data_IF_063394238540
#
_entry.id   IF_063394238540
#
_cell.length_a   1.000
_cell.length_b   1.000
_cell.length_c   1.000
_cell.angle_alpha   90.00
_cell.angle_beta   90.00
_cell.angle_gamma   90.00
#
_symmetry.space_group_name_H-M   'P 1'
#
loop_
_entity.id
_entity.type
_entity.pdbx_description
1 polymer ?
#
# COMPACT_ATOMS: atom_id res chain seq x y z
N UNK A 1 20.00 -45.84 -5.67
CA UNK A 1 19.77 -44.71 -7.10
C UNK A 1 18.27 -44.04 -6.92
N UNK A 2 17.45 -44.54 -6.05
CA UNK A 2 16.16 -44.03 -5.31
C UNK A 2 16.32 -43.13 -4.75
N UNK A 3 17.50 -42.73 -3.88
CA UNK A 3 18.00 -42.04 -2.85
C UNK A 3 18.10 -40.66 -2.85
N UNK A 4 18.82 -40.86 -4.77
CA UNK A 4 19.72 -39.70 -5.26
C UNK A 4 18.48 -38.92 -6.19
N UNK A 5 17.29 -39.47 -6.89
CA UNK A 5 16.84 -38.78 -7.33
C UNK A 5 15.79 -38.22 -6.39
N UNK A 6 15.31 -38.34 -5.23
CA UNK A 6 14.80 -37.51 -4.30
C UNK A 6 15.96 -36.59 -3.63
N UNK A 7 17.09 -36.64 -3.49
CA UNK A 7 17.74 -35.68 -3.10
C UNK A 7 17.64 -34.62 -3.89
N UNK A 8 17.93 -34.70 -5.20
CA UNK A 8 17.87 -33.74 -6.48
C UNK A 8 16.47 -32.98 -6.34
N UNK A 9 15.55 -33.75 -6.44
CA UNK A 9 14.01 -33.13 -5.92
C UNK A 9 13.96 -32.09 -5.20
N UNK A 10 14.21 -32.41 -4.18
CA UNK A 10 14.43 -31.51 -2.78
C UNK A 10 14.83 -29.77 -3.04
N UNK A 11 16.28 -30.65 -3.83
CA UNK A 11 17.26 -29.14 -4.15
C UNK A 11 17.14 -28.38 -5.26
N UNK A 12 15.88 -28.65 -6.29
CA UNK A 12 15.69 -27.95 -7.32
C UNK A 12 14.92 -27.02 -6.96
N UNK A 13 14.93 -25.51 -7.51
CA UNK A 13 14.41 -24.60 -7.02
C UNK A 13 13.15 -24.47 -8.06
N UNK A 14 11.63 -24.20 -7.95
CA UNK A 14 10.88 -24.58 -8.63
C UNK A 14 10.84 -23.32 -10.00
N UNK A 15 11.71 -22.14 -10.22
CA UNK A 15 11.95 -21.43 -11.62
C UNK A 15 11.93 -22.80 -12.28
N UNK A 16 12.57 -23.85 -12.23
CA UNK A 16 13.58 -24.71 -13.41
C UNK A 16 12.32 -25.93 -13.84
N UNK A 17 11.01 -25.27 -13.47
CA UNK A 17 9.88 -25.88 -13.96
C UNK A 17 10.18 -26.30 -15.57
N UNK A 18 10.18 -25.20 -16.26
CA UNK A 18 10.17 -24.94 -17.78
C UNK A 18 11.51 -26.14 -18.83
N UNK A 19 12.37 -26.14 -17.56
CA UNK A 19 13.14 -27.19 -18.32
C UNK A 19 13.02 -28.75 -18.20
N UNK A 20 11.91 -29.27 -17.53
CA UNK A 20 11.50 -30.25 -17.76
C UNK A 20 11.08 -30.63 -18.86
N UNK A 21 10.88 -31.84 -19.36
CA UNK A 21 9.49 -32.62 -20.42
C UNK A 21 8.52 -32.49 -20.16
N UNK A 22 7.64 -32.20 -21.14
CA UNK A 22 6.20 -31.22 -20.89
C UNK A 22 5.07 -32.41 -20.37
N UNK A 23 5.27 -33.71 -20.32
CA UNK A 23 4.70 -34.65 -18.94
C UNK A 23 4.95 -34.78 -17.69
N UNK A 24 6.21 -34.35 -17.76
CA UNK A 24 6.85 -34.58 -16.11
C UNK A 24 6.79 -33.52 -15.33
N UNK A 25 6.30 -32.39 -16.15
CA UNK A 25 6.17 -31.00 -15.37
C UNK A 25 5.38 -30.86 -14.07
N UNK A 26 4.25 -31.88 -14.21
CA UNK A 26 3.23 -31.53 -13.46
C UNK A 26 3.47 -32.67 -11.95
N UNK A 27 4.15 -33.32 -12.35
CA UNK A 27 4.51 -34.37 -11.36
C UNK A 27 5.31 -33.70 -10.51
N UNK A 28 6.74 -33.12 -11.07
CA UNK A 28 7.36 -32.18 -10.40
C UNK A 28 6.83 -31.40 -9.51
N UNK A 29 5.78 -30.29 -9.88
CA UNK A 29 4.82 -29.40 -9.66
C UNK A 29 4.51 -30.19 -8.01
N UNK A 30 3.96 -31.24 -8.32
CA UNK A 30 2.82 -31.75 -7.16
C UNK A 30 4.48 -32.60 -5.94
N UNK A 31 5.26 -32.89 -6.32
CA UNK A 31 6.18 -33.87 -5.56
C UNK A 31 7.17 -32.99 -4.80
N UNK A 32 7.50 -31.55 -6.25
CA UNK A 32 8.84 -30.58 -5.06
C UNK A 32 8.06 -29.61 -4.33
N UNK A 33 8.70 -29.70 -2.85
CA UNK A 33 8.57 -29.01 -1.99
C UNK A 33 8.67 -27.55 -1.92
N UNK A 34 9.50 -26.87 -2.91
CA UNK A 34 10.14 -25.51 -3.51
C UNK A 34 8.77 -24.93 -4.21
N UNK A 35 7.90 -26.11 -4.91
CA UNK A 35 6.78 -25.45 -5.84
C UNK A 35 5.59 -25.79 -5.32
N UNK A 36 4.99 -26.21 -3.82
CA UNK A 36 4.12 -25.96 -3.32
C UNK A 36 3.89 -24.62 -2.89
N UNK A 37 2.99 -23.88 -2.96
CA UNK A 37 3.15 -22.60 -2.40
C UNK A 37 2.54 -22.83 -1.09
N UNK A 38 3.27 -22.13 -0.12
CA UNK A 38 2.28 -22.44 1.50
C UNK A 38 1.84 -20.86 1.31
N UNK A 39 1.66 -20.02 0.01
CA UNK A 39 0.78 -18.50 0.18
C UNK A 39 -0.25 -18.73 -0.55
N UNK A 40 -1.54 -18.25 0.18
CA UNK A 40 -2.58 -17.95 -0.41
C UNK A 40 -3.54 -19.52 -0.81
N UNK A 41 -4.77 -18.64 -0.76
CA UNK A 41 -6.19 -19.69 -1.75
C UNK A 41 -5.75 -20.70 -2.62
N UNK A 42 -5.43 -20.21 -3.53
CA UNK A 42 -5.63 -21.18 -5.12
C UNK A 42 -3.62 -20.95 -5.06
N UNK A 43 -3.70 -22.52 -5.36
CA UNK A 43 -2.34 -22.88 -6.16
C UNK A 43 -2.14 -23.03 -7.48
N UNK A 44 -1.94 -21.84 -8.24
CA UNK A 44 -1.20 -20.93 -9.27
C UNK A 44 -0.86 -21.98 -10.18
N UNK A 45 0.43 -22.50 -9.60
CA UNK A 45 1.26 -23.70 -10.23
C UNK A 45 0.89 -25.01 -10.33
N UNK A 46 -0.43 -25.30 -9.93
CA UNK A 46 -0.94 -26.46 -9.95
C UNK A 46 -2.05 -26.47 -10.91
N UNK A 47 -2.97 -25.25 -10.75
CA UNK A 47 -3.83 -25.04 -11.84
C UNK A 47 -3.28 -24.80 -13.20
N UNK A 48 -1.74 -24.07 -13.24
CA UNK A 48 -1.40 -23.96 -14.60
C UNK A 48 -0.91 -25.49 -15.24
N UNK A 49 0.11 -25.91 -14.46
CA UNK A 49 0.77 -27.35 -14.74
C UNK A 49 0.06 -28.50 -14.87
N UNK A 50 -0.80 -28.60 -13.72
CA UNK A 50 -1.80 -29.80 -13.36
C UNK A 50 -3.56 -30.07 -14.16
N UNK A 51 -3.77 -28.58 -14.14
CA UNK A 51 -4.86 -28.88 -14.55
C UNK A 51 -5.47 -28.04 -16.27
N UNK A 52 -5.04 -27.51 -16.41
CA UNK A 52 -4.82 -26.90 -17.71
C UNK A 52 -4.16 -27.34 -18.54
N UNK A 53 -2.67 -27.90 -18.07
CA UNK A 53 -2.02 -28.53 -18.56
C UNK A 53 -0.67 -27.90 -19.40
N UNK A 54 0.43 -28.24 -19.35
CA UNK A 54 1.84 -27.71 -19.75
C UNK A 54 1.91 -27.18 -20.99
N UNK A 55 0.94 -27.80 -21.97
CA UNK A 55 0.42 -26.83 -23.18
C UNK A 55 0.01 -25.91 -23.17
N UNK A 56 -0.95 -25.31 -22.40
CA UNK A 56 -1.90 -24.37 -22.46
C UNK A 56 -1.42 -23.09 -21.33
N UNK A 57 0.14 -23.49 -20.74
CA UNK A 57 0.72 -22.15 -19.64
C UNK A 57 0.15 -21.09 -20.08
N UNK A 58 0.67 -20.22 -21.67
CA UNK A 58 0.70 -19.19 -22.28
C UNK A 58 -0.81 -18.80 -22.12
N UNK A 59 -2.04 -19.55 -22.43
CA UNK A 59 -3.33 -19.07 -22.50
C UNK A 59 -3.70 -19.17 -20.72
N UNK A 60 -3.38 -19.99 -19.96
CA UNK A 60 -3.88 -19.71 -18.91
C UNK A 60 -2.67 -18.13 -18.12
N UNK A 61 -1.49 -17.82 -17.95
CA UNK A 61 -0.99 -16.70 -17.95
C UNK A 61 -1.61 -15.71 -18.80
N UNK A 62 -2.10 -15.63 -19.76
CA UNK A 62 -3.03 -14.61 -20.20
C UNK A 62 -4.56 -13.95 -20.05
N UNK A 63 -5.06 -15.60 -19.00
CA UNK A 63 -6.46 -15.63 -18.49
C UNK A 63 -5.85 -14.64 -17.03
N UNK A 64 -4.64 -14.97 -16.91
CA UNK A 64 -4.53 -14.66 -14.79
C UNK A 64 -3.75 -13.03 -15.34
N UNK A 65 -3.47 -12.73 -16.52
CA UNK A 65 -3.20 -11.27 -16.65
C UNK A 65 -4.40 -10.55 -16.73
N UNK A 66 -5.84 -10.88 -17.76
CA UNK A 66 -7.04 -10.67 -17.79
C UNK A 66 -7.64 -10.09 -16.64
N UNK A 67 -7.61 -11.66 -15.57
CA UNK A 67 -8.26 -11.39 -14.55
C UNK A 67 -7.74 -10.58 -13.43
N UNK A 68 -6.03 -10.35 -13.49
CA UNK A 68 -5.86 -9.09 -12.64
C UNK A 68 -5.86 -7.87 -12.94
N UNK A 69 -6.16 -7.92 -14.32
CA UNK A 69 -6.65 -5.97 -14.74
C UNK A 69 -7.53 -6.04 -14.40
N UNK A 70 -8.95 -7.39 -15.06
CA UNK A 70 -10.03 -6.94 -14.32
C UNK A 70 -10.37 -6.38 -12.66
N UNK A 71 -9.62 -7.25 -11.96
CA UNK A 71 -9.58 -7.07 -10.28
C UNK A 71 -8.93 -5.77 -10.39
N UNK A 72 -7.80 -4.89 -10.87
CA UNK A 72 -7.24 -3.54 -10.65
C UNK A 72 -8.49 -2.52 -11.24
N UNK A 73 -9.17 -2.89 -12.19
CA UNK A 73 -10.13 -1.88 -12.96
C UNK A 73 -11.45 -1.80 -11.94
N UNK A 74 -11.62 -2.93 -11.19
CA UNK A 74 -13.14 -2.98 -10.67
C UNK A 74 -12.73 -2.57 -8.93
N UNK A 75 -11.43 -2.46 -8.19
CA UNK A 75 -10.52 -1.70 -7.08
C UNK A 75 -10.92 -0.27 -7.77
N UNK A 76 -10.13 0.31 -8.68
CA UNK A 76 -10.34 1.81 -8.90
C UNK A 76 -11.77 1.91 -9.01
N UNK A 77 -12.82 1.54 -9.46
CA UNK A 77 -13.91 1.94 -9.62
C UNK A 77 -14.92 1.95 -8.15
N UNK A 78 -14.37 1.31 -7.52
CA UNK A 78 -15.00 0.82 -6.39
C UNK A 78 -14.30 1.99 -5.40
N UNK A 79 -12.98 2.49 -5.59
CA UNK A 79 -12.53 3.09 -4.42
C UNK A 79 -13.19 4.80 -4.79
N UNK A 80 -13.28 4.63 -6.34
CA UNK A 80 -14.06 6.17 -6.89
C UNK A 80 -15.65 6.11 -5.93
N UNK A 81 -16.17 4.99 -6.35
CA UNK A 81 -18.00 5.28 -6.64
C UNK A 81 -18.17 5.25 -4.92
N UNK A 82 -17.30 4.50 -4.45
CA UNK A 82 -18.04 3.80 -3.06
C UNK A 82 -17.14 4.40 -2.09
N UNK A 83 -15.74 4.33 -1.95
CA UNK A 83 -15.09 4.03 -0.98
C UNK A 83 -14.64 6.19 -0.66
N UNK A 84 -14.65 6.92 -1.88
CA UNK A 84 -14.74 8.13 -1.43
C UNK A 84 -15.73 8.89 -1.20
N UNK A 85 -17.52 8.46 -1.50
CA UNK A 85 -18.07 9.08 -0.94
C UNK A 85 -18.70 8.45 0.94
N UNK A 86 -18.02 7.20 1.08
CA UNK A 86 -18.03 6.98 2.39
C UNK A 86 -16.89 7.69 3.81
N UNK A 87 -15.94 7.90 2.73
CA UNK A 87 -14.89 8.57 3.67
C UNK A 87 -15.45 10.03 3.60
N UNK A 88 -16.22 10.37 2.91
CA UNK A 88 -16.56 11.95 2.76
C UNK A 88 -17.62 12.05 4.08
N UNK A 89 -18.46 11.17 4.26
CA UNK A 89 -19.84 11.19 4.91
C UNK A 89 -19.08 10.62 6.00
N UNK A 90 -18.18 9.22 6.66
CA UNK A 90 -17.77 9.85 7.74
C UNK A 90 -16.85 10.58 8.30
N UNK A 91 -16.35 11.68 7.37
CA UNK A 91 -15.50 12.72 7.55
C UNK A 91 -16.04 13.82 8.21
N UNK A 92 -17.34 13.93 7.84
CA UNK A 92 -18.43 14.47 8.81
C UNK A 92 -18.64 14.36 9.30
N UNK A 93 -19.47 13.07 9.84
CA UNK A 93 -19.81 12.58 11.63
C UNK A 93 -18.89 12.53 11.92
N UNK A 94 -17.23 12.54 11.73
CA UNK A 94 -16.42 12.44 13.09
C UNK A 94 -15.82 14.31 13.02
N UNK A 95 -16.68 15.22 12.42
CA UNK A 95 -16.08 16.61 12.79
C UNK A 95 -14.89 16.62 11.95
N UNK A 96 -14.09 16.02 11.39
CA UNK A 96 -12.47 15.97 10.94
C UNK A 96 -12.59 16.70 9.53
N UNK A 97 -11.30 17.04 9.11
CA UNK A 97 -11.17 17.44 7.39
C UNK A 97 -10.97 16.24 6.79
N UNK A 98 -11.41 16.57 5.66
CA UNK A 98 -10.91 15.50 3.90
C UNK A 98 -9.19 14.68 4.19
N UNK A 99 -8.65 15.83 4.58
CA UNK A 99 -7.39 15.59 4.54
C UNK A 99 -7.09 14.68 5.83
N UNK A 100 -7.21 14.98 6.78
CA UNK A 100 -7.19 13.93 7.82
C UNK A 100 -7.89 12.94 7.61
N UNK A 101 -9.12 12.89 7.40
CA UNK A 101 -9.72 11.40 6.88
C UNK A 101 -8.55 10.71 5.76
N UNK A 102 -8.37 10.62 4.68
CA UNK A 102 -7.35 10.65 3.89
C UNK A 102 -6.25 10.03 4.52
N UNK A 103 -5.21 10.68 5.71
CA UNK A 103 -3.99 10.44 5.68
C UNK A 103 -4.37 9.44 6.67
N UNK A 104 -5.69 8.92 7.27
CA UNK A 104 -5.95 7.94 8.69
C UNK A 104 -6.61 6.80 7.78
N UNK A 105 -7.97 7.28 7.32
CA UNK A 105 -8.95 6.12 7.07
C UNK A 105 -8.52 5.30 5.48
N UNK A 106 -8.59 6.02 4.74
CA UNK A 106 -7.66 5.65 3.78
C UNK A 106 -6.51 5.13 4.03
N UNK A 107 -5.59 5.38 4.78
CA UNK A 107 -4.61 4.77 5.49
C UNK A 107 -4.58 3.08 5.65
N UNK A 108 -5.57 3.40 6.75
CA UNK A 108 -5.82 1.91 7.61
C UNK A 108 -6.71 1.21 6.95
N UNK A 109 -7.60 1.59 5.47
CA UNK A 109 -8.18 0.98 4.95
C UNK A 109 -7.45 0.36 4.02
N UNK A 110 -6.56 0.38 3.40
CA UNK A 110 -5.15 -0.25 2.37
C UNK A 110 -4.28 -1.19 3.41
N UNK A 111 -3.93 -0.80 4.73
CA UNK A 111 -2.98 -1.27 5.33
C UNK A 111 -3.19 -2.30 6.14
N UNK A 112 -4.79 -2.20 6.22
CA UNK A 112 -5.59 -3.70 6.69
C UNK A 112 -5.54 -4.80 5.88
N UNK A 113 -5.56 -5.12 5.38
CA UNK A 113 -5.83 -6.38 3.97
C UNK A 113 -4.08 -6.46 4.21
N UNK A 114 -2.96 -6.03 3.94
CA UNK A 114 -1.63 -5.96 3.49
C UNK A 114 -1.24 -6.68 4.67
N UNK A 115 -1.44 -5.89 6.03
CA UNK A 115 -0.97 -6.59 7.14
C UNK A 115 -1.31 -8.12 7.63
N UNK A 116 -2.79 -8.25 7.27
CA UNK A 116 -3.31 -9.58 7.47
C UNK A 116 -2.56 -10.66 6.12
N UNK A 117 -2.38 -10.22 4.97
CA UNK A 117 -1.56 -11.34 3.53
C UNK A 117 -0.05 -11.56 4.26
N UNK A 118 0.39 -10.21 4.86
CA UNK A 118 1.84 -10.32 5.01
C UNK A 118 2.20 -11.43 6.25
N UNK A 119 1.25 -11.24 7.16
CA UNK A 119 1.02 -12.33 8.60
C UNK A 119 0.91 -13.44 8.25
N UNK A 120 -0.15 -14.03 7.31
CA UNK A 120 -0.64 -14.81 6.72
C UNK A 120 0.85 -15.78 5.89
N UNK A 121 1.76 -14.95 5.06
CA UNK A 121 2.54 -15.23 4.38
C UNK A 121 3.86 -15.23 5.30
N UNK A 122 4.33 -14.85 6.35
CA UNK A 122 5.14 -15.01 7.46
C UNK A 122 5.24 -16.03 7.83
N UNK A 123 3.86 -16.55 8.30
CA UNK A 123 3.46 -17.72 9.20
C UNK A 123 3.86 -19.34 8.13
N UNK A 124 3.70 -19.02 6.75
CA UNK A 124 3.91 -19.77 6.00
C UNK A 124 5.15 -20.27 5.87
N UNK A 125 6.66 -19.23 6.10
CA UNK A 125 7.30 -19.09 5.66
C UNK A 125 8.26 -18.47 5.03
N UNK A 126 7.79 -17.35 3.65
CA UNK A 126 8.20 -16.80 2.96
C UNK A 126 8.12 -15.27 3.24
N UNK A 127 9.00 -14.88 4.07
CA UNK A 127 9.34 -13.70 4.25
C UNK A 127 9.81 -12.52 3.19
N UNK A 128 11.08 -13.32 2.22
CA UNK A 128 11.52 -12.82 1.35
C UNK A 128 10.53 -11.97 0.57
N UNK A 129 9.46 -12.47 0.17
CA UNK A 129 8.41 -12.31 -1.47
C UNK A 129 7.44 -11.03 -0.16
N UNK A 130 6.75 -11.35 1.41
CA UNK A 130 6.19 -10.64 1.57
C UNK A 130 7.47 -9.33 1.80
N UNK A 131 8.20 -9.04 1.97
CA UNK A 131 8.81 -8.13 2.28
C UNK A 131 8.75 -7.36 0.91
N UNK A 132 9.51 -8.15 -0.08
CA UNK A 132 9.36 -7.58 -1.59
C UNK A 132 8.29 -7.02 -1.81
N UNK A 133 6.94 -7.63 -1.54
CA UNK A 133 6.01 -7.00 -2.22
C UNK A 133 5.16 -5.27 -1.22
N UNK A 134 5.86 -5.87 0.39
CA UNK A 134 5.74 -4.43 1.02
C UNK A 134 6.37 -3.43 0.38
N UNK A 135 7.78 -3.37 -0.05
CA UNK A 135 8.97 -2.46 -0.32
C UNK A 135 8.23 -2.35 -2.06
N UNK A 136 7.98 -3.42 -2.81
CA UNK A 136 8.03 -2.97 -3.91
C UNK A 136 6.05 -1.97 -4.11
N UNK A 137 5.09 -2.00 -3.28
CA UNK A 137 4.24 -1.57 -3.27
C UNK A 137 4.64 -0.53 -2.63
N UNK A 138 5.14 -0.11 -1.69
CA UNK A 138 5.76 1.92 -1.06
C UNK A 138 6.44 2.42 -2.03
N UNK A 139 7.17 1.80 -3.16
CA UNK A 139 8.46 2.18 -4.23
C UNK A 139 7.11 2.80 -5.71
N UNK A 140 6.33 1.75 -5.80
CA UNK A 140 5.29 2.18 -6.98
C UNK A 140 4.45 3.11 -6.67
N UNK A 141 3.84 3.40 -5.65
CA UNK A 141 2.80 4.30 -5.05
C UNK A 141 3.95 5.56 -4.84
N UNK A 142 4.57 5.91 -4.72
CA UNK A 142 5.56 7.17 -4.21
C UNK A 142 6.17 7.47 -5.54
N UNK A 143 6.88 6.55 -6.43
CA UNK A 143 7.12 7.11 -8.21
C UNK A 143 6.18 7.38 -8.88
N UNK A 144 5.53 5.63 -8.92
CA UNK A 144 4.53 5.75 -10.81
C UNK A 144 3.07 6.57 -9.92
N UNK A 145 2.86 6.47 -8.79
CA UNK A 145 1.58 7.17 -8.26
C UNK A 145 1.60 8.22 -7.73
N UNK A 146 2.32 8.84 -7.38
CA UNK A 146 2.59 10.34 -7.07
C UNK A 146 2.94 11.20 -8.21
N UNK A 147 3.96 10.51 -8.56
CA UNK A 147 4.26 11.03 -10.41
C UNK A 147 3.82 11.46 -11.15
N UNK A 148 2.69 10.25 -11.39
CA UNK A 148 1.30 10.81 -12.15
C UNK A 148 0.35 11.66 -12.05
N UNK A 149 0.56 12.08 -10.00
CA UNK A 149 -0.74 12.78 -10.10
C UNK A 149 0.06 13.96 -10.01
N UNK A 150 1.28 14.03 -9.59
CA UNK A 150 2.11 15.56 -9.62
C UNK A 150 2.41 16.24 -11.44
N UNK A 151 2.18 15.29 -12.19
CA UNK A 151 2.27 15.58 -13.77
C UNK A 151 0.80 16.01 -14.42
N UNK A 152 -0.27 15.51 -13.81
CA UNK A 152 -1.64 15.59 -14.26
C UNK A 152 -2.79 17.26 -13.45
N UNK A 153 -2.34 17.07 -12.49
CA UNK A 153 -3.16 18.17 -11.69
C UNK A 153 -2.26 19.62 -10.98
N UNK A 154 -2.63 20.65 -11.43
CA UNK A 154 -1.74 21.62 -10.64
C UNK A 154 -2.37 22.09 -9.05
N UNK A 155 -1.63 21.00 -8.32
CA UNK A 155 -2.04 21.24 -7.19
C UNK A 155 -1.16 22.63 -6.32
N UNK A 156 -1.94 23.38 -5.61
CA UNK A 156 -1.79 24.26 -4.41
C UNK A 156 -0.93 23.48 -3.24
N UNK A 157 -0.18 23.11 -2.77
CA UNK A 157 -0.06 22.24 -1.61
C UNK A 157 0.33 23.00 -0.06
N UNK A 158 -0.31 22.53 0.79
CA UNK A 158 0.14 23.21 1.50
C UNK A 158 1.30 22.90 2.19
N UNK A 159 2.73 23.52 2.11
CA UNK A 159 4.07 23.22 2.10
C UNK A 159 4.45 23.05 3.42
N UNK A 160 3.67 23.00 4.39
CA UNK A 160 4.27 22.80 6.17
C UNK A 160 3.84 21.39 6.17
N UNK A 161 2.58 20.78 5.99
CA UNK A 161 2.31 19.67 6.00
C UNK A 161 2.82 18.11 5.08
N UNK A 162 2.70 18.70 4.36
CA UNK A 162 3.71 18.19 2.84
C UNK A 162 5.37 17.51 3.21
N UNK A 163 5.78 18.89 3.67
CA UNK A 163 7.11 18.63 4.36
C UNK A 163 7.58 17.85 5.06
N UNK A 164 6.62 18.12 6.31
CA UNK A 164 6.70 16.93 7.47
C UNK A 164 6.48 15.86 6.98
N UNK A 165 5.40 15.32 6.04
CA UNK A 165 4.84 14.14 5.63
C UNK A 165 5.92 13.20 4.76
N UNK A 166 6.44 14.33 4.19
CA UNK A 166 8.13 13.79 2.84
C UNK A 166 9.47 13.89 4.03
N UNK A 167 9.19 14.41 5.12
CA UNK A 167 10.81 14.16 5.83
C UNK A 167 10.29 12.74 6.70
N UNK A 168 9.11 12.56 7.36
CA UNK A 168 9.32 11.22 7.90
C UNK A 168 9.49 9.80 6.98
N UNK A 169 8.83 9.82 5.73
CA UNK A 169 8.65 9.33 4.73
C UNK A 169 10.02 8.82 4.61
N UNK A 170 10.59 9.98 4.03
CA UNK A 170 12.63 9.50 3.37
C UNK A 170 13.00 9.06 4.68
N UNK A 171 12.84 9.44 6.15
CA UNK A 171 13.42 8.80 7.16
C UNK A 171 12.90 7.47 7.36
N UNK A 172 12.08 6.92 6.96
CA UNK A 172 11.48 5.66 7.33
C UNK A 172 12.03 5.11 5.80
N UNK A 173 12.20 5.16 5.12
CA UNK A 173 12.70 4.57 3.73
C UNK A 173 14.23 4.51 3.85
N UNK A 174 15.34 5.36 4.62
CA UNK A 174 16.29 5.62 4.69
C UNK A 174 16.79 4.58 5.53
N UNK A 175 15.89 4.34 6.52
CA UNK A 175 15.69 3.40 7.70
C UNK A 175 16.27 1.77 7.15
N UNK A 176 14.53 1.74 6.32
CA UNK A 176 14.14 1.01 5.55
C UNK A 176 15.55 0.23 4.86
N UNK A 177 16.28 1.29 3.97
CA UNK A 177 17.59 0.53 2.84
C UNK A 177 18.31 0.10 3.78
N UNK A 178 18.71 1.06 5.01
CA UNK A 178 19.79 0.68 5.21
C UNK A 178 19.90 -0.87 6.72
N UNK A 179 18.52 -1.35 7.02
CA UNK A 179 18.63 -2.84 6.97
C UNK A 179 18.72 -3.60 5.93
N UNK A 180 18.25 -3.29 4.70
CA UNK A 180 17.92 -3.62 3.76
C UNK A 180 19.53 -4.47 2.94
N UNK A 181 20.62 -3.00 3.45
CA UNK A 181 21.79 -3.57 2.84
C UNK A 181 22.69 -4.70 4.56
N UNK A 182 21.97 -4.14 5.76
CA UNK A 182 22.89 -5.07 6.63
C UNK A 182 22.19 -6.32 6.65
N UNK A 183 21.07 -6.82 5.68
CA UNK A 183 20.98 -8.09 5.50
C UNK A 183 20.34 -8.72 7.13
N UNK A 184 20.25 -8.12 8.52
CA UNK A 184 19.47 -8.64 9.49
C UNK A 184 19.24 -7.69 9.71
N UNK A 185 17.52 -8.01 10.52
CA UNK A 185 16.59 -7.25 10.95
C UNK A 185 16.47 -7.92 12.70
N UNK A 186 16.68 -6.88 13.11
CA UNK A 186 16.52 -7.25 14.74
C UNK A 186 15.53 -6.67 15.65
N UNK A 187 15.28 -7.35 16.62
CA UNK A 187 13.76 -6.58 17.33
C UNK A 187 13.36 -5.08 17.54
N UNK A 188 15.42 -4.68 18.01
CA UNK A 188 14.96 -3.31 18.29
C UNK A 188 14.93 -2.48 16.92
N UNK A 189 15.24 -2.50 15.88
CA UNK A 189 15.22 -2.43 14.27
C UNK A 189 13.18 -2.00 14.14
N UNK A 190 12.62 -3.62 14.41
CA UNK A 190 11.24 -2.83 14.44
C UNK A 190 10.37 -2.41 15.26
N UNK A 191 11.27 -2.58 16.92
CA UNK A 191 10.57 -1.09 17.95
C UNK A 191 10.95 0.25 17.32
N UNK A 192 11.96 0.42 16.82
CA UNK A 192 12.73 1.73 16.22
C UNK A 192 11.21 2.03 15.04
N UNK A 193 10.73 0.84 14.17
CA UNK A 193 9.87 1.46 12.98
C UNK A 193 8.31 1.59 13.92
N UNK A 194 7.96 1.01 14.90
CA UNK A 194 6.59 1.21 15.86
C UNK A 194 6.75 2.85 16.40
N UNK A 195 8.18 3.06 17.04
CA UNK A 195 8.30 4.42 17.38
C UNK A 195 8.44 5.27 16.50
N UNK A 196 8.82 5.55 15.41
CA UNK A 196 8.67 6.20 14.22
C UNK A 196 7.26 6.19 14.09
N UNK A 197 6.80 5.65 13.51
CA UNK A 197 5.19 5.41 13.28
C UNK A 197 4.16 6.65 14.43
N UNK A 198 4.31 6.05 15.69
CA UNK A 198 3.85 6.37 16.52
C UNK A 198 4.53 7.88 16.73
N UNK A 199 5.72 8.52 16.82
CA UNK A 199 6.10 9.61 16.72
C UNK A 199 4.92 10.56 15.63
N UNK A 200 5.44 10.00 14.53
CA UNK A 200 5.03 10.56 13.16
C UNK A 200 2.97 10.90 13.14
N UNK A 201 2.58 9.99 14.09
CA UNK A 201 0.75 10.14 14.18
C UNK A 201 0.42 11.00 14.96
N UNK A 202 1.11 11.09 16.26
CA UNK A 202 1.42 12.14 17.15
C UNK A 202 1.82 13.43 16.74
N UNK A 203 2.93 13.63 15.66
CA UNK A 203 2.78 14.89 15.62
C UNK A 203 1.64 14.99 14.59
N UNK A 204 1.05 14.52 13.77
CA UNK A 204 0.16 14.50 12.38
C UNK A 204 -1.39 15.34 13.48
N UNK A 205 -1.75 14.35 14.57
CA UNK A 205 -2.87 14.33 15.14
C UNK A 205 -2.50 16.37 15.77
N UNK A 206 -1.26 16.55 16.37
CA UNK A 206 -1.24 17.48 17.15
C UNK A 206 -0.75 18.84 16.43
N UNK A 207 -0.44 18.90 15.22
CA UNK A 207 -0.73 19.84 14.62
C UNK A 207 -2.12 19.79 13.72
N UNK A 208 -2.70 18.81 13.65
CA UNK A 208 -4.10 19.24 13.26
C UNK A 208 -4.61 19.93 14.03
N UNK A 209 -4.75 19.18 15.58
CA UNK A 209 -5.44 19.88 16.41
C UNK A 209 -5.19 21.74 17.01
N UNK A 210 -3.57 21.94 16.22
CA UNK A 210 -2.86 23.35 16.28
C UNK A 210 -3.84 24.04 15.28
N UNK A 211 -4.05 23.76 14.23
CA UNK A 211 -4.30 24.33 12.68
C UNK A 211 -6.15 24.43 12.96
N UNK A 212 -6.78 23.25 13.60
CA UNK A 212 -7.98 23.79 13.72
C UNK A 212 -8.17 24.70 14.97
N UNK A 213 -7.23 24.54 16.22
CA UNK A 213 -7.78 25.82 17.16
C UNK A 213 -7.16 27.26 16.31
N UNK A 214 -6.11 27.41 15.41
CA UNK A 214 -6.07 28.65 14.80
C UNK A 214 -7.19 29.38 13.92
N UNK A 215 -7.24 28.16 13.12
CA UNK A 215 -8.64 28.82 12.72
C UNK A 215 -9.93 28.86 13.04
N UNK A 216 -10.37 28.27 14.20
CA UNK A 216 -11.92 28.70 14.79
C UNK A 216 -11.13 30.01 15.89
N UNK A 217 -10.17 30.30 15.92
CA UNK A 217 -9.82 31.92 16.78
C UNK A 217 -9.99 33.05 16.10
N UNK A 218 -9.27 33.05 14.96
CA UNK A 218 -9.22 33.81 13.53
C UNK A 218 -10.72 33.62 12.95
N UNK A 219 -11.73 32.89 13.29
CA UNK A 219 -13.10 33.30 13.11
C UNK A 219 -13.64 33.82 14.06
N UNK A 220 -13.70 33.37 15.42
CA UNK A 220 -13.98 34.42 16.37
C UNK A 220 -13.34 35.83 16.45
N UNK A 221 -12.22 36.12 15.89
CA UNK A 221 -11.72 38.08 15.78
C UNK A 221 -12.12 37.83 14.83
N UNK A 222 -12.68 37.12 13.51
CA UNK A 222 -13.46 38.30 12.08
C UNK A 222 -15.15 38.32 12.40
N UNK A 223 -15.63 37.53 13.68
CA UNK A 223 -16.74 37.73 13.84
C UNK A 223 -17.75 38.60 15.47
N UNK A 224 -16.46 39.07 15.67
CA UNK A 224 -16.05 39.69 16.73
C UNK A 224 -15.91 41.33 16.02
N UNK A 225 -15.55 41.27 14.97
CA UNK A 225 -15.36 42.86 14.25
C UNK A 225 -16.51 42.63 12.82
N UNK A 226 -17.87 43.43 13.41
CA UNK A 226 -18.86 43.79 12.60
C UNK A 226 -18.66 44.74 12.06
N UNK A 227 -18.49 44.34 10.65
CA UNK A 227 -18.77 45.08 9.29
C UNK A 227 -18.52 46.36 9.55
N UNK A 228 -17.63 47.03 9.97
CA UNK A 228 -17.17 48.46 9.95
C UNK A 228 -16.66 49.07 8.53
N UNK A 229 -17.36 48.36 7.21
CA UNK A 229 -17.22 48.96 6.35
C UNK A 229 -18.05 48.89 4.80
N UNK A 230 -19.65 48.48 5.15
CA UNK A 230 -20.46 48.34 4.16
C UNK A 230 -21.52 49.80 4.63
N UNK A 231 -20.76 51.07 5.26
CA UNK A 231 -22.05 52.04 5.61
C UNK A 231 -21.07 52.97 5.05
N UNK A 232 -19.66 53.35 4.50
CA UNK A 232 -19.13 54.41 4.11
C UNK A 232 -19.18 54.55 2.43
N UNK A 233 -19.87 53.43 1.78
CA UNK A 233 -19.86 53.49 0.33
C UNK A 233 -21.42 53.65 0.10
N UNK A 234 -22.86 54.38 0.60
CA UNK A 234 -23.96 54.42 0.61
C UNK A 234 -24.06 55.83 0.74
N UNK A 235 -22.89 56.58 1.60
CA UNK A 235 -23.37 57.89 1.81
C UNK A 235 -22.43 58.78 1.11
N UNK A 236 -21.77 58.52 -0.48
CA UNK A 236 -20.83 59.44 -0.99
C UNK A 236 -21.52 58.62 -2.00
N UNK A 237 -23.07 58.64 -3.00
CA UNK A 237 -23.49 58.69 -3.91
C UNK A 237 -24.43 59.55 -3.94
N UNK A 238 -24.48 60.16 -4.19
CA UNK A 238 -25.29 61.90 -4.34
C UNK A 238 -24.83 62.71 -5.23
#
# INVERSE_FOLDING_TARGET
MVLTDSLQLMATPCRDVTSWNLTDQCEFVRMAPSCQPNMGYVNYLQLMYCMLGPENVTYTVGLSVVWLLMLFVALGITSGDFLTPALFVISKTLHMSQNVAGVTLLAFGNGSPDIFSSLAGIRQGSYELVIGGLIGGGIFVTTVVAGSIFLTQPFKMAGRPFLRDCLFYTTAASWTFYFFYTGYITMTSAIGFICLYSAYIVLVVVSGFIRQRFLNNATKENNTKPTDSKEEKLEKGT
#
